data_IF_874874910978
#
_entry.id   IF_874874910978
#
_cell.length_a   1.000
_cell.length_b   1.000
_cell.length_c   1.000
_cell.angle_alpha   90.00
_cell.angle_beta   90.00
_cell.angle_gamma   90.00
#
_symmetry.space_group_name_H-M   'P 1'
#
loop_
_entity.id
_entity.type
_entity.pdbx_description
1 polymer ?
#
# COMPACT_ATOMS: atom_id res chain seq x y z
N UNK A 1 36.19 -19.18 -4.19
CA UNK A 1 35.15 -18.80 -5.26
C UNK A 1 34.61 -17.63 -4.82
N UNK A 2 34.97 -16.85 -5.76
CA UNK A 2 33.87 -15.45 -5.66
C UNK A 2 32.46 -15.12 -6.34
N UNK A 3 31.73 -14.85 -5.16
CA UNK A 3 30.26 -15.11 -5.14
C UNK A 3 29.82 -14.44 -6.35
N UNK A 4 29.54 -14.22 -7.29
CA UNK A 4 28.88 -13.42 -8.53
C UNK A 4 27.97 -13.50 -8.17
N UNK A 5 27.48 -11.75 -7.81
CA UNK A 5 25.74 -11.19 -7.12
C UNK A 5 24.85 -10.49 -8.27
N UNK A 6 23.75 -10.82 -8.64
CA UNK A 6 22.91 -9.88 -8.86
C UNK A 6 22.15 -9.12 -7.81
N UNK A 7 22.14 -7.49 -8.43
CA UNK A 7 21.13 -7.01 -7.35
C UNK A 7 20.00 -6.53 -8.39
N UNK A 8 18.60 -6.20 -7.82
CA UNK A 8 18.05 -5.66 -8.39
C UNK A 8 17.22 -4.18 -7.61
N UNK A 9 17.09 -3.48 -8.50
CA UNK A 9 16.55 -1.92 -7.43
C UNK A 9 15.00 -1.37 -8.49
N UNK A 10 14.38 -1.03 -7.53
CA UNK A 10 13.26 0.04 -8.33
C UNK A 10 12.99 1.25 -7.11
N UNK A 11 14.15 2.07 -7.27
CA UNK A 11 13.86 3.17 -6.63
C UNK A 11 13.10 4.10 -7.13
N UNK A 12 13.78 4.32 -8.48
CA UNK A 12 12.75 4.94 -9.29
C UNK A 12 11.30 5.03 -9.66
N UNK A 13 10.75 3.87 -9.17
CA UNK A 13 9.60 3.08 -9.45
C UNK A 13 8.82 3.68 -7.83
N UNK A 14 9.46 3.42 -6.86
CA UNK A 14 8.86 3.84 -5.56
C UNK A 14 9.03 5.43 -5.72
N UNK A 15 9.74 5.94 -5.91
CA UNK A 15 9.87 7.76 -5.85
C UNK A 15 8.70 7.76 -6.62
N UNK A 16 8.40 7.27 -7.82
CA UNK A 16 7.09 7.79 -8.63
C UNK A 16 6.08 7.35 -8.20
N UNK A 17 6.10 6.00 -6.91
CA UNK A 17 4.31 5.70 -5.99
C UNK A 17 4.58 6.78 -5.46
N UNK A 18 5.81 7.30 -4.49
CA UNK A 18 5.10 8.26 -3.48
C UNK A 18 5.13 9.72 -4.15
N UNK A 19 5.51 10.42 -5.04
CA UNK A 19 4.89 11.23 -5.73
C UNK A 19 3.36 11.25 -6.31
N UNK A 20 2.85 10.04 -6.71
CA UNK A 20 2.16 9.68 -7.50
C UNK A 20 0.83 10.03 -6.62
N UNK A 21 0.99 9.48 -5.40
CA UNK A 21 0.08 9.68 -3.93
C UNK A 21 0.51 10.37 -2.74
N UNK A 22 1.21 11.47 -3.32
CA UNK A 22 1.72 12.75 -2.47
C UNK A 22 2.11 12.58 -1.21
N UNK A 23 2.69 11.95 -1.20
CA UNK A 23 3.49 11.35 0.29
C UNK A 23 5.17 11.33 -0.14
N UNK A 24 5.32 12.79 -0.38
CA UNK A 24 6.58 13.03 -0.70
C UNK A 24 7.23 13.92 0.94
N UNK A 25 6.73 14.12 1.16
CA UNK A 25 6.71 14.47 3.15
C UNK A 25 6.12 13.85 3.97
N UNK A 26 6.10 12.09 3.76
CA UNK A 26 5.75 11.40 4.40
C UNK A 26 6.66 11.05 5.67
N UNK A 27 6.69 10.81 6.89
CA UNK A 27 7.94 10.34 7.62
C UNK A 27 8.07 9.06 7.38
N UNK A 28 9.06 8.56 7.19
CA UNK A 28 9.56 7.05 7.30
C UNK A 28 9.78 6.17 8.31
N UNK A 29 8.84 5.03 7.72
CA UNK A 29 8.23 4.31 9.39
C UNK A 29 9.18 2.82 9.14
N UNK A 30 9.67 1.91 9.99
CA UNK A 30 10.08 0.56 10.30
C UNK A 30 8.88 -0.09 10.07
N UNK A 31 7.96 -0.04 10.32
CA UNK A 31 6.76 -0.67 10.35
C UNK A 31 5.38 -0.42 9.54
N UNK A 32 5.20 -1.23 8.12
CA UNK A 32 4.82 -1.08 7.15
C UNK A 32 3.07 -0.82 7.79
N UNK A 33 2.41 -1.49 8.78
CA UNK A 33 1.51 -1.75 8.71
C UNK A 33 1.67 -1.97 10.42
N UNK A 34 1.09 -0.81 11.62
CA UNK A 34 0.75 -0.95 12.92
C UNK A 34 0.14 -2.01 13.60
N UNK A 35 1.16 -2.95 14.50
CA UNK A 35 1.17 -4.54 14.92
C UNK A 35 -0.83 -4.22 15.72
N UNK A 36 -1.57 -5.43 15.47
CA UNK A 36 -2.29 -5.81 16.01
C UNK A 36 -3.69 -4.60 15.38
N UNK A 37 -3.43 -3.90 14.04
CA UNK A 37 -3.93 -3.13 13.17
C UNK A 37 -5.48 -4.22 12.76
N UNK A 38 -6.93 -4.26 12.86
CA UNK A 38 -7.59 -5.24 12.55
C UNK A 38 -8.48 -4.01 11.34
N UNK A 39 -8.19 -4.77 10.37
CA UNK A 39 -9.23 -3.97 9.20
C UNK A 39 -10.68 -5.33 9.19
N UNK A 40 -11.60 -4.82 9.04
CA UNK A 40 -12.47 -5.17 8.49
C UNK A 40 -14.00 -5.03 8.06
N UNK A 41 -14.62 -5.81 6.99
CA UNK A 41 -15.92 -5.48 6.82
C UNK A 41 -16.53 -3.91 7.06
N UNK A 42 -16.64 -4.17 8.41
CA UNK A 42 -17.18 -3.27 9.57
C UNK A 42 -16.62 -2.01 9.09
N UNK A 43 -15.13 -1.88 8.62
CA UNK A 43 -14.80 -0.56 8.35
C UNK A 43 -15.15 -0.29 7.18
N UNK A 44 -16.02 -0.95 5.97
CA UNK A 44 -15.94 -0.55 5.04
C UNK A 44 -17.51 0.73 4.84
N UNK A 45 -17.43 1.71 4.25
CA UNK A 45 -18.53 2.58 4.32
C UNK A 45 -19.67 2.07 4.23
N UNK A 46 -20.10 2.67 5.09
CA UNK A 46 -21.65 2.42 5.89
C UNK A 46 -22.92 3.62 4.93
N UNK A 47 -22.41 4.64 4.98
CA UNK A 47 -22.90 6.10 4.69
C UNK A 47 -22.80 6.26 2.93
N UNK A 48 -23.61 6.95 2.51
CA UNK A 48 -23.07 7.89 1.16
C UNK A 48 -22.16 8.77 1.19
N UNK A 49 -22.28 9.14 2.16
CA UNK A 49 -20.88 10.41 2.85
C UNK A 49 -19.60 10.03 2.84
N UNK A 50 -19.54 8.39 3.63
CA UNK A 50 -18.44 8.13 3.93
C UNK A 50 -17.99 7.39 2.24
N UNK A 51 -18.42 6.88 1.18
CA UNK A 51 -18.72 6.61 -0.22
C UNK A 51 -18.39 7.26 -1.21
N UNK A 52 -18.88 8.51 -0.77
CA UNK A 52 -18.30 9.54 -1.69
C UNK A 52 -16.85 10.16 -0.87
N UNK A 53 -16.31 10.04 0.17
CA UNK A 53 -15.50 10.54 0.65
C UNK A 53 -14.30 9.58 -0.35
N UNK A 54 -14.22 8.26 -0.42
CA UNK A 54 -13.22 7.35 -0.58
C UNK A 54 -13.45 7.12 -2.47
N UNK A 55 -14.90 7.81 -2.75
CA UNK A 55 -14.89 7.53 -4.27
C UNK A 55 -13.50 7.96 -5.19
N UNK A 56 -13.32 9.39 -4.86
CA UNK A 56 -11.85 10.26 -5.36
C UNK A 56 -10.54 9.72 -5.13
N UNK A 57 -10.46 8.57 -3.98
CA UNK A 57 -9.27 7.91 -3.39
C UNK A 57 -8.96 6.81 -4.74
N UNK A 58 -8.09 6.70 -5.31
CA UNK A 58 -7.29 5.94 -6.35
C UNK A 58 -6.95 4.44 -5.69
N UNK A 59 -7.48 3.81 -4.51
CA UNK A 59 -7.68 2.51 -3.64
C UNK A 59 -6.89 1.68 -4.26
N UNK A 60 -7.27 1.24 -5.44
CA UNK A 60 -7.27 -0.19 -6.23
C UNK A 60 -5.67 -0.07 -6.89
N UNK A 61 -5.45 1.17 -7.29
CA UNK A 61 -4.13 2.01 -8.18
C UNK A 61 -3.15 1.51 -6.94
N UNK A 62 -3.25 2.15 -5.71
CA UNK A 62 -2.42 2.59 -4.73
C UNK A 62 -2.38 0.84 -4.61
N UNK A 63 -2.82 0.07 -4.05
CA UNK A 63 -2.28 -1.32 -3.70
C UNK A 63 -2.07 -2.35 -4.64
N UNK A 64 -2.00 -1.73 -5.81
CA UNK A 64 -1.56 -2.70 -6.93
C UNK A 64 -0.29 -1.87 -7.34
N UNK A 65 0.07 -0.63 -7.22
CA UNK A 65 1.45 -0.61 -6.88
C UNK A 65 2.48 -0.43 -6.06
N UNK A 66 1.67 -0.93 -5.22
CA UNK A 66 2.50 -1.53 -3.79
C UNK A 66 2.69 -3.06 -3.99
N UNK A 67 1.72 -3.50 -4.63
CA UNK A 67 2.08 -5.20 -4.90
C UNK A 67 2.83 -5.31 -5.73
N UNK A 68 3.43 -4.25 -6.71
CA UNK A 68 4.37 -4.76 -7.56
C UNK A 68 5.48 -4.66 -6.69
N UNK A 69 5.78 -3.49 -5.80
CA UNK A 69 6.86 -3.10 -5.16
C UNK A 69 7.54 -4.05 -4.04
N UNK A 70 6.24 -4.87 -3.22
CA UNK A 70 6.36 -5.87 -2.76
C UNK A 70 6.83 -7.42 -3.44
N UNK A 71 6.71 -7.72 -4.26
CA UNK A 71 6.90 -9.03 -5.05
C UNK A 71 8.15 -8.65 -5.69
N UNK A 72 8.59 -7.38 -6.24
CA UNK A 72 9.88 -6.77 -6.75
C UNK A 72 11.45 -6.83 -5.79
N UNK A 73 10.47 -6.22 -4.94
CA UNK A 73 12.17 -5.33 -4.10
C UNK A 73 12.09 -5.37 -2.57
N UNK A 74 10.59 -4.88 -2.53
CA UNK A 74 10.23 -4.45 -0.79
C UNK A 74 9.32 -5.72 -0.29
N UNK A 75 9.71 -7.09 0.20
CA UNK A 75 8.91 -7.65 0.83
C UNK A 75 8.25 -7.37 1.97
N UNK A 76 9.59 -6.25 2.66
CA UNK A 76 8.59 -6.52 4.00
C UNK A 76 7.65 -5.27 4.27
N UNK A 77 6.93 -5.31 2.82
CA UNK A 77 5.64 -4.58 3.13
C UNK A 77 4.39 -5.56 2.89
N UNK A 78 5.00 -6.81 2.63
CA UNK A 78 4.05 -7.56 1.53
C UNK A 78 2.74 -8.26 2.60
N UNK A 79 2.80 -8.33 4.05
CA UNK A 79 2.09 -8.56 4.91
C UNK A 79 0.92 -6.85 4.66
N UNK A 80 1.02 -5.81 4.59
CA UNK A 80 0.33 -4.42 4.83
C UNK A 80 -0.28 -4.53 3.24
N UNK A 81 0.56 -5.05 2.50
CA UNK A 81 -0.32 -5.03 0.98
C UNK A 81 -1.28 -6.08 0.68
N UNK A 82 -0.94 -7.10 1.41
CA UNK A 82 -1.70 -8.49 1.08
C UNK A 82 -3.41 -8.21 2.27
N UNK A 83 -3.14 -7.42 3.06
CA UNK A 83 -4.30 -6.89 4.03
C UNK A 83 -5.21 -5.85 3.75
N UNK A 84 -4.78 -5.22 2.74
CA UNK A 84 -5.07 -3.94 2.15
C UNK A 84 -5.93 -4.40 1.02
N UNK A 85 -5.50 -5.39 0.21
CA UNK A 85 -5.60 -5.98 -1.10
C UNK A 85 -7.34 -6.89 -0.70
N UNK A 86 -7.88 -6.89 0.37
CA UNK A 86 -9.18 -7.61 0.82
C UNK A 86 -9.87 -6.70 1.30
N UNK A 87 -10.03 -5.45 0.45
CA UNK A 87 -10.81 -4.40 0.39
C UNK A 87 -10.42 -3.54 -0.57
N UNK A 88 -10.64 -4.20 -1.90
CA UNK A 88 -10.46 -3.74 -3.14
C UNK A 88 -11.74 -2.85 -4.21
N UNK A 89 -12.73 -3.48 -3.63
CA UNK A 89 -14.53 -3.43 -4.01
C UNK A 89 -14.60 -1.70 -3.52
N UNK A 90 -14.96 -1.86 -1.89
CA UNK A 90 -15.54 -0.96 -1.15
C UNK A 90 -14.60 -0.38 0.24
N UNK A 91 -13.33 0.39 -0.32
CA UNK A 91 -12.51 0.38 0.79
C UNK A 91 -12.94 1.66 1.42
N UNK A 92 -12.75 1.03 3.00
CA UNK A 92 -13.50 2.45 3.75
C UNK A 92 -11.88 3.91 4.20
N UNK A 93 -12.05 4.44 4.68
CA UNK A 93 -10.95 5.11 5.08
C UNK A 93 -9.57 4.53 6.11
N UNK A 94 -10.49 3.96 6.87
CA UNK A 94 -9.80 3.12 7.94
C UNK A 94 -8.76 1.63 6.89
N UNK A 95 -9.05 1.41 5.79
CA UNK A 95 -8.35 0.40 5.29
C UNK A 95 -7.11 1.32 4.64
#
# INVERSE_FOLDING_TARGET
MERRTLGISQKAYTESIIKKFGQENAKPCLTPLEPGVQLAKADEPQTEEDKAKMKSKPYRLLVGSLMYLACGTRPDISVAVAKLSRFLENPGEKH
#
